data_IF_995232904069
#
_entry.id   IF_995232904069
#
_cell.length_a   1.000
_cell.length_b   1.000
_cell.length_c   1.000
_cell.angle_alpha   90.00
_cell.angle_beta   90.00
_cell.angle_gamma   90.00
#
_symmetry.space_group_name_H-M   'P 1'
#
loop_
_entity.id
_entity.type
_entity.pdbx_description
1 polymer ?
2 non-polymer ?
3 water ?
#
# COMPACT_ATOMS: atom_id res chain seq x y z
N UNK A 1 11.93 29.39 12.17
CA UNK A 1 12.93 29.81 11.21
C UNK A 1 13.13 28.85 10.04
N UNK A 2 13.83 29.31 9.01
CA UNK A 2 14.15 28.42 7.88
C UNK A 2 14.81 27.13 8.36
N UNK A 3 14.37 26.02 7.77
CA UNK A 3 14.75 24.69 8.20
C UNK A 3 14.02 24.18 9.42
N UNK A 4 12.99 24.90 9.91
CA UNK A 4 12.27 24.46 11.10
C UNK A 4 10.75 24.60 10.94
N UNK A 5 10.23 24.52 9.72
CA UNK A 5 8.78 24.54 9.53
C UNK A 5 8.13 23.48 10.43
N UNK A 6 7.14 23.85 11.25
CA UNK A 6 6.56 22.86 12.18
C UNK A 6 5.84 21.72 11.47
N UNK A 7 6.09 20.50 11.98
CA UNK A 7 5.45 19.29 11.49
C UNK A 7 4.02 19.18 12.02
N UNK A 8 3.10 18.71 11.15
CA UNK A 8 1.70 18.54 11.50
C UNK A 8 1.15 17.25 10.87
N UNK A 9 0.08 16.71 11.50
CA UNK A 9 -0.76 15.67 10.94
C UNK A 9 -2.10 16.25 10.49
N UNK A 10 -2.73 15.69 9.47
CA UNK A 10 -4.05 16.22 9.06
C UNK A 10 -5.13 15.87 10.06
N UNK A 11 -6.19 16.68 10.07
CA UNK A 11 -7.32 16.49 10.99
C UNK A 11 -8.32 15.56 10.29
N UNK A 12 -8.19 14.25 10.55
CA UNK A 12 -8.96 13.21 9.86
C UNK A 12 -9.23 12.08 10.86
N UNK A 13 -10.51 11.76 11.07
CA UNK A 13 -10.89 10.65 11.94
C UNK A 13 -10.69 9.32 11.21
N UNK A 14 -10.84 8.19 11.94
CA UNK A 14 -10.57 6.90 11.33
C UNK A 14 -11.53 6.63 10.16
N UNK A 15 -12.78 7.09 10.25
CA UNK A 15 -13.73 6.98 9.16
C UNK A 15 -13.47 7.90 7.99
N UNK A 16 -12.41 8.72 8.05
CA UNK A 16 -12.02 9.62 6.97
C UNK A 16 -10.67 9.25 6.37
N UNK A 17 -10.18 8.01 6.61
CA UNK A 17 -8.87 7.55 6.18
C UNK A 17 -8.97 6.39 5.18
N UNK A 18 -8.00 6.35 4.25
CA UNK A 18 -7.90 5.38 3.15
C UNK A 18 -6.66 4.51 3.30
N UNK A 19 -6.78 3.23 2.90
CA UNK A 19 -5.62 2.36 2.83
C UNK A 19 -4.71 2.77 1.67
N UNK A 20 -3.40 2.73 1.91
CA UNK A 20 -2.38 3.09 0.93
C UNK A 20 -1.83 1.90 0.15
N UNK A 21 -2.28 0.68 0.47
CA UNK A 21 -1.84 -0.54 -0.23
C UNK A 21 -2.95 -1.25 -1.01
N UNK A 22 -4.21 -0.86 -0.84
CA UNK A 22 -5.33 -1.40 -1.61
C UNK A 22 -6.41 -0.32 -1.60
N UNK A 23 -7.14 -0.08 -2.72
CA UNK A 23 -7.99 1.13 -2.80
C UNK A 23 -9.36 1.01 -2.12
N UNK A 24 -9.33 0.98 -0.79
CA UNK A 24 -10.51 0.85 0.08
C UNK A 24 -10.29 1.69 1.34
N UNK A 25 -11.37 1.96 2.10
CA UNK A 25 -11.21 2.71 3.37
C UNK A 25 -10.53 1.87 4.45
N UNK A 26 -9.93 2.57 5.42
CA UNK A 26 -9.46 1.93 6.65
C UNK A 26 -10.65 1.43 7.47
N UNK A 27 -10.51 0.21 8.02
CA UNK A 27 -11.52 -0.37 8.92
C UNK A 27 -11.17 -0.25 10.40
N UNK A 28 -9.91 -0.42 10.80
CA UNK A 28 -9.55 -0.39 12.21
C UNK A 28 -8.03 -0.21 12.34
N UNK A 29 -7.60 0.22 13.53
CA UNK A 29 -6.19 0.11 13.91
C UNK A 29 -5.92 -1.30 14.45
N UNK A 30 -4.69 -1.79 14.25
CA UNK A 30 -4.34 -3.16 14.63
C UNK A 30 -2.86 -3.26 14.99
N UNK A 31 -2.53 -4.07 16.02
CA UNK A 31 -1.14 -4.30 16.37
C UNK A 31 -0.88 -5.80 16.49
N UNK A 32 0.32 -6.24 16.07
CA UNK A 32 0.68 -7.63 16.12
C UNK A 32 2.20 -7.75 16.11
N UNK A 33 2.75 -8.82 16.71
CA UNK A 33 4.21 -9.01 16.64
C UNK A 33 4.72 -9.42 15.27
N UNK A 34 3.93 -10.12 14.46
CA UNK A 34 4.40 -10.67 13.20
C UNK A 34 5.75 -11.37 13.36
N UNK A 35 5.86 -12.17 14.43
CA UNK A 35 7.15 -12.77 14.77
C UNK A 35 7.70 -13.60 13.63
N UNK A 36 8.88 -13.21 13.13
CA UNK A 36 9.59 -13.96 12.13
C UNK A 36 9.33 -13.54 10.70
N UNK A 37 8.43 -12.59 10.47
CA UNK A 37 8.09 -12.14 9.13
C UNK A 37 8.75 -10.79 8.89
N UNK A 38 9.23 -10.59 7.68
CA UNK A 38 9.84 -9.32 7.28
C UNK A 38 8.75 -8.43 6.70
N UNK A 39 8.54 -7.28 7.32
CA UNK A 39 7.51 -6.32 6.94
C UNK A 39 8.18 -5.29 6.02
N UNK A 40 7.93 -5.39 4.71
CA UNK A 40 8.61 -4.55 3.72
C UNK A 40 7.67 -4.13 2.59
N UNK A 41 6.51 -3.56 2.90
CA UNK A 41 5.61 -3.10 1.82
C UNK A 41 6.25 -2.01 0.98
N UNK A 42 5.82 -1.92 -0.30
CA UNK A 42 6.35 -0.93 -1.24
C UNK A 42 5.36 0.17 -1.60
N UNK A 43 4.06 -0.07 -1.47
CA UNK A 43 3.05 0.99 -1.49
C UNK A 43 2.82 1.49 -0.07
N UNK A 44 2.38 2.74 0.04
CA UNK A 44 2.19 3.36 1.36
C UNK A 44 3.47 3.69 2.10
N UNK A 45 4.51 4.13 1.39
CA UNK A 45 5.84 4.41 1.95
C UNK A 45 6.22 5.86 1.67
N UNK A 46 6.51 6.60 2.75
CA UNK A 46 7.00 7.98 2.66
C UNK A 46 7.75 8.32 3.94
N UNK A 47 8.79 9.14 3.82
CA UNK A 47 9.34 9.79 5.00
C UNK A 47 8.34 10.83 5.53
N UNK A 48 8.55 11.21 6.79
CA UNK A 48 7.70 12.24 7.39
C UNK A 48 7.89 13.60 6.74
N UNK A 49 9.05 13.82 6.10
CA UNK A 49 9.32 15.08 5.40
C UNK A 49 8.84 15.09 3.95
N UNK A 50 8.15 14.04 3.51
CA UNK A 50 7.42 14.06 2.25
C UNK A 50 8.08 13.42 1.04
N UNK A 51 9.10 12.58 1.24
CA UNK A 51 9.75 11.86 0.13
C UNK A 51 9.10 10.48 -0.03
N UNK A 52 8.41 10.28 -1.14
CA UNK A 52 7.77 8.99 -1.41
C UNK A 52 8.81 7.94 -1.79
N UNK A 53 8.59 6.70 -1.35
CA UNK A 53 9.57 5.61 -1.47
C UNK A 53 8.92 4.39 -2.13
N UNK A 54 9.75 3.45 -2.54
CA UNK A 54 9.22 2.22 -3.13
C UNK A 54 8.46 2.48 -4.42
N UNK A 55 7.28 1.88 -4.53
CA UNK A 55 6.37 2.11 -5.65
C UNK A 55 5.26 3.11 -5.31
N UNK A 56 5.44 3.93 -4.29
CA UNK A 56 4.35 4.78 -3.80
C UNK A 56 4.13 6.00 -4.70
N UNK A 57 2.85 6.25 -4.99
CA UNK A 57 2.38 7.43 -5.74
C UNK A 57 1.16 8.01 -5.03
N UNK A 58 0.67 9.16 -5.51
CA UNK A 58 -0.28 9.96 -4.74
C UNK A 58 -1.75 9.65 -5.02
N UNK A 59 -2.09 9.11 -6.19
CA UNK A 59 -3.49 8.98 -6.62
C UNK A 59 -4.12 7.72 -6.03
N UNK A 60 -5.16 7.84 -5.19
CA UNK A 60 -5.71 6.64 -4.53
C UNK A 60 -6.23 5.57 -5.50
N UNK A 61 -6.88 5.96 -6.58
CA UNK A 61 -7.43 4.99 -7.51
C UNK A 61 -6.39 4.35 -8.42
N UNK A 62 -5.12 4.74 -8.34
CA UNK A 62 -4.06 4.05 -9.06
C UNK A 62 -3.36 2.98 -8.22
N UNK A 63 -3.75 2.81 -6.94
CA UNK A 63 -3.17 1.77 -6.10
C UNK A 63 -3.68 0.40 -6.56
N UNK A 64 -2.76 -0.49 -6.94
CA UNK A 64 -3.03 -1.83 -7.47
C UNK A 64 -3.71 -1.82 -8.84
N UNK A 65 -3.73 -0.68 -9.53
CA UNK A 65 -4.24 -0.62 -10.90
C UNK A 65 -3.11 -0.86 -11.89
N UNK A 66 -3.49 -1.23 -13.13
CA UNK A 66 -2.58 -1.32 -14.26
C UNK A 66 -3.19 -0.65 -15.47
N UNK A 67 -2.32 -0.14 -16.36
CA UNK A 67 -2.72 0.39 -17.66
C UNK A 67 -1.73 -0.11 -18.72
N UNK A 68 -2.21 -0.24 -19.95
CA UNK A 68 -1.33 -0.64 -21.04
C UNK A 68 -2.12 -0.97 -22.30
N UNK A 69 -1.49 -1.80 -23.15
CA UNK A 69 -2.13 -2.35 -24.34
C UNK A 69 -1.81 -3.85 -24.41
N UNK A 70 -2.78 -4.63 -24.89
CA UNK A 70 -2.58 -6.08 -25.06
C UNK A 70 -1.98 -6.30 -26.44
N UNK A 71 -0.78 -6.90 -26.49
CA UNK A 71 -0.15 -7.18 -27.79
C UNK A 71 -0.53 -8.53 -28.39
N UNK A 72 -0.91 -9.51 -27.56
CA UNK A 72 -1.22 -10.86 -28.05
C UNK A 72 -1.97 -11.65 -27.00
N UNK A 73 -2.80 -12.58 -27.48
CA UNK A 73 -3.39 -13.65 -26.68
C UNK A 73 -2.42 -14.83 -26.67
N UNK A 74 -2.44 -15.61 -25.58
CA UNK A 74 -1.58 -16.81 -25.48
C UNK A 74 -2.17 -17.92 -26.35
N UNK A 75 -1.45 -18.42 -27.36
CA UNK A 75 -2.09 -19.39 -28.29
C UNK A 75 -2.65 -20.64 -27.64
N UNK A 76 -1.97 -21.22 -26.64
CA UNK A 76 -2.42 -22.50 -26.07
C UNK A 76 -3.27 -22.33 -24.82
N UNK A 77 -3.63 -21.09 -24.45
CA UNK A 77 -4.61 -20.85 -23.37
C UNK A 77 -5.26 -19.50 -23.66
N UNK A 78 -6.41 -19.55 -24.33
CA UNK A 78 -7.11 -18.33 -24.76
C UNK A 78 -7.72 -17.53 -23.60
N UNK A 79 -7.65 -18.04 -22.37
CA UNK A 79 -8.00 -17.22 -21.21
C UNK A 79 -6.91 -16.20 -20.86
N UNK A 80 -5.70 -16.32 -21.42
CA UNK A 80 -4.56 -15.50 -21.03
C UNK A 80 -4.21 -14.45 -22.09
N UNK A 81 -3.93 -13.23 -21.63
CA UNK A 81 -3.64 -12.07 -22.50
C UNK A 81 -2.39 -11.37 -22.00
N UNK A 82 -1.46 -11.06 -22.92
CA UNK A 82 -0.22 -10.35 -22.56
C UNK A 82 -0.45 -8.84 -22.55
N UNK A 83 -0.30 -8.20 -21.39
CA UNK A 83 -0.45 -6.75 -21.25
C UNK A 83 0.91 -6.08 -21.19
N UNK A 84 1.17 -5.18 -22.15
CA UNK A 84 2.38 -4.37 -22.18
C UNK A 84 2.06 -3.08 -21.43
N UNK A 85 2.68 -2.88 -20.28
CA UNK A 85 2.22 -1.86 -19.33
C UNK A 85 2.83 -0.50 -19.63
N UNK A 86 2.06 0.54 -19.29
CA UNK A 86 2.53 1.91 -19.13
C UNK A 86 2.39 2.30 -17.67
N UNK A 87 2.73 3.54 -17.35
CA UNK A 87 2.43 4.04 -16.02
C UNK A 87 0.93 4.27 -15.87
N UNK A 88 0.44 4.17 -14.63
CA UNK A 88 -0.98 4.32 -14.38
C UNK A 88 -1.48 5.74 -14.65
N UNK A 89 -0.57 6.72 -14.65
CA UNK A 89 -0.92 8.08 -15.06
C UNK A 89 -0.87 8.27 -16.58
N UNK A 90 -0.57 7.22 -17.34
CA UNK A 90 -0.62 7.26 -18.79
C UNK A 90 0.74 7.42 -19.48
N UNK A 91 1.76 7.90 -18.77
CA UNK A 91 3.06 8.09 -19.40
C UNK A 91 3.73 6.75 -19.66
N UNK A 92 4.64 6.69 -20.64
CA UNK A 92 5.34 5.42 -20.89
C UNK A 92 6.14 4.98 -19.68
N UNK A 93 6.26 3.67 -19.51
CA UNK A 93 7.08 3.15 -18.41
C UNK A 93 8.53 3.06 -18.86
N UNK A 94 9.42 3.63 -18.03
CA UNK A 94 10.86 3.63 -18.27
C UNK A 94 11.49 2.62 -17.31
N UNK A 95 11.89 1.43 -17.77
CA UNK A 95 12.48 0.45 -16.85
C UNK A 95 13.76 0.91 -16.19
N UNK A 96 14.42 1.95 -16.73
CA UNK A 96 15.68 2.43 -16.17
C UNK A 96 15.48 3.37 -14.98
N UNK A 97 14.24 3.79 -14.73
CA UNK A 97 13.91 4.62 -13.57
C UNK A 97 14.19 3.85 -12.28
N UNK A 98 14.59 4.60 -11.24
CA UNK A 98 15.10 4.00 -10.00
C UNK A 98 13.98 3.67 -9.03
N UNK A 99 13.08 2.80 -9.47
CA UNK A 99 11.99 2.29 -8.63
C UNK A 99 11.87 0.80 -8.85
N UNK A 100 11.19 0.08 -7.94
CA UNK A 100 11.10 -1.39 -8.11
C UNK A 100 10.25 -1.84 -9.27
N UNK A 101 9.28 -1.03 -9.70
CA UNK A 101 8.25 -1.39 -10.67
C UNK A 101 7.44 -0.13 -10.97
N UNK A 102 6.55 -0.12 -11.95
CA UNK A 102 5.72 1.07 -12.17
C UNK A 102 5.01 1.47 -10.88
N UNK A 103 4.96 2.77 -10.62
CA UNK A 103 4.34 3.23 -9.37
C UNK A 103 2.89 2.74 -9.29
N UNK A 104 2.50 2.24 -8.10
CA UNK A 104 1.17 1.71 -7.87
C UNK A 104 1.01 0.21 -8.07
N UNK A 105 1.99 -0.46 -8.68
CA UNK A 105 1.93 -1.90 -8.90
C UNK A 105 1.66 -2.62 -7.58
N UNK A 106 0.83 -3.69 -7.57
CA UNK A 106 0.63 -4.43 -6.30
C UNK A 106 1.94 -4.88 -5.66
N UNK A 107 1.97 -4.86 -4.32
CA UNK A 107 3.18 -5.21 -3.54
C UNK A 107 3.02 -6.49 -2.72
N UNK A 108 2.12 -7.39 -3.12
CA UNK A 108 1.93 -8.64 -2.38
C UNK A 108 1.54 -9.76 -3.35
N UNK A 109 1.83 -11.00 -2.93
CA UNK A 109 1.45 -12.19 -3.68
C UNK A 109 -0.03 -12.50 -3.47
N UNK A 110 -0.76 -12.72 -4.57
CA UNK A 110 -2.19 -13.01 -4.53
C UNK A 110 -2.72 -13.28 -5.94
N UNK A 111 -3.90 -13.89 -6.00
CA UNK A 111 -4.80 -13.86 -7.15
C UNK A 111 -5.77 -12.70 -6.92
N UNK A 112 -5.56 -11.58 -7.62
CA UNK A 112 -6.37 -10.38 -7.44
C UNK A 112 -7.51 -10.38 -8.46
N UNK A 113 -8.75 -10.43 -7.97
CA UNK A 113 -9.95 -10.32 -8.80
C UNK A 113 -10.16 -8.86 -9.21
N UNK A 114 -10.45 -8.64 -10.50
CA UNK A 114 -10.67 -7.30 -11.01
C UNK A 114 -11.22 -7.32 -12.42
N UNK A 115 -11.37 -6.12 -13.01
CA UNK A 115 -12.03 -5.94 -14.30
C UNK A 115 -11.06 -5.30 -15.31
N UNK A 116 -10.95 -5.91 -16.50
CA UNK A 116 -10.11 -5.44 -17.60
C UNK A 116 -11.04 -4.74 -18.60
N UNK A 117 -10.83 -3.43 -18.83
CA UNK A 117 -11.69 -2.64 -19.70
C UNK A 117 -10.89 -1.94 -20.79
N UNK A 118 -11.57 -1.60 -21.90
CA UNK A 118 -10.96 -0.96 -23.07
C UNK A 118 -11.93 0.04 -23.70
N UNK A 119 -11.35 1.10 -24.29
CA UNK A 119 -12.08 2.07 -25.13
C UNK A 119 -11.24 2.37 -26.36
N UNK A 120 -11.81 2.15 -27.55
CA UNK A 120 -11.13 2.37 -28.81
C UNK A 120 -11.31 3.82 -29.26
N UNK A 121 -10.54 4.29 -30.26
CA UNK A 121 -10.72 5.68 -30.72
C UNK A 121 -12.12 6.01 -31.20
N UNK A 122 -12.85 5.05 -31.76
CA UNK A 122 -14.24 5.28 -32.19
C UNK A 122 -15.25 5.14 -31.04
N UNK A 123 -14.77 5.02 -29.80
CA UNK A 123 -15.57 4.96 -28.58
C UNK A 123 -16.32 3.65 -28.39
N UNK A 124 -16.06 2.62 -29.20
CA UNK A 124 -16.53 1.28 -28.85
C UNK A 124 -15.70 0.71 -27.71
N UNK A 125 -16.40 0.05 -26.76
CA UNK A 125 -15.86 -0.35 -25.47
C UNK A 125 -16.23 -1.78 -25.13
N UNK A 126 -15.44 -2.38 -24.24
CA UNK A 126 -15.73 -3.70 -23.67
C UNK A 126 -15.02 -3.85 -22.32
N UNK A 127 -15.57 -4.68 -21.45
CA UNK A 127 -14.93 -5.00 -20.18
C UNK A 127 -15.31 -6.42 -19.74
N UNK A 128 -14.35 -7.11 -19.09
CA UNK A 128 -14.50 -8.49 -18.65
C UNK A 128 -13.78 -8.72 -17.33
N UNK A 129 -14.44 -9.40 -16.39
CA UNK A 129 -13.81 -9.73 -15.11
C UNK A 129 -12.78 -10.84 -15.27
N UNK A 130 -11.95 -11.02 -14.24
CA UNK A 130 -10.78 -11.87 -14.37
C UNK A 130 -9.83 -11.71 -13.18
N UNK A 131 -8.59 -12.18 -13.38
CA UNK A 131 -7.63 -12.36 -12.28
C UNK A 131 -6.25 -11.91 -12.72
N UNK A 132 -5.58 -11.13 -11.85
CA UNK A 132 -4.18 -10.75 -11.96
C UNK A 132 -3.41 -11.57 -10.92
N UNK A 133 -2.60 -12.53 -11.39
CA UNK A 133 -1.82 -13.41 -10.52
C UNK A 133 -0.43 -12.80 -10.35
N UNK A 134 -0.17 -12.19 -9.19
CA UNK A 134 1.08 -11.48 -8.96
C UNK A 134 2.23 -12.43 -8.61
N UNK A 135 1.94 -13.71 -8.40
CA UNK A 135 2.91 -14.77 -8.14
C UNK A 135 3.38 -15.48 -9.41
N UNK A 136 2.74 -15.22 -10.56
CA UNK A 136 3.03 -15.96 -11.79
C UNK A 136 4.43 -15.63 -12.31
N UNK A 137 5.12 -16.60 -12.94
CA UNK A 137 6.38 -16.26 -13.63
C UNK A 137 6.23 -15.19 -14.71
N UNK A 138 5.01 -14.99 -15.22
CA UNK A 138 4.76 -13.98 -16.24
C UNK A 138 4.38 -12.61 -15.65
N UNK A 139 4.34 -12.47 -14.32
CA UNK A 139 4.16 -11.17 -13.68
C UNK A 139 5.54 -10.50 -13.63
N UNK A 140 5.84 -9.70 -14.66
CA UNK A 140 7.16 -9.05 -14.81
C UNK A 140 6.99 -7.57 -15.11
N UNK A 141 6.29 -6.82 -14.23
CA UNK A 141 6.05 -5.39 -14.52
C UNK A 141 7.30 -4.54 -14.67
N UNK A 142 8.39 -4.85 -13.95
CA UNK A 142 9.63 -4.10 -14.12
C UNK A 142 10.25 -4.29 -15.50
N UNK A 143 9.95 -5.40 -16.18
CA UNK A 143 10.36 -5.61 -17.57
C UNK A 143 9.35 -5.06 -18.57
N UNK A 144 8.18 -4.62 -18.11
CA UNK A 144 7.18 -4.02 -18.97
C UNK A 144 5.96 -4.87 -19.31
N UNK A 145 5.76 -6.03 -18.68
CA UNK A 145 4.67 -6.89 -19.10
C UNK A 145 4.14 -7.74 -17.94
N UNK A 146 2.84 -8.04 -17.99
CA UNK A 146 2.16 -8.96 -17.07
C UNK A 146 1.16 -9.79 -17.87
N UNK A 147 0.68 -10.87 -17.27
CA UNK A 147 -0.40 -11.68 -17.86
C UNK A 147 -1.71 -11.40 -17.12
N UNK A 148 -2.78 -11.17 -17.88
CA UNK A 148 -4.15 -11.09 -17.36
C UNK A 148 -4.89 -12.36 -17.77
N UNK A 149 -5.72 -12.88 -16.87
CA UNK A 149 -6.57 -14.04 -17.17
C UNK A 149 -8.04 -13.69 -17.02
N UNK A 150 -8.86 -14.12 -17.99
CA UNK A 150 -10.29 -13.84 -18.01
C UNK A 150 -11.06 -15.10 -18.39
N UNK A 151 -12.31 -15.20 -17.91
CA UNK A 151 -13.20 -16.24 -18.41
C UNK A 151 -13.50 -16.05 -19.90
N UNK A 152 -13.60 -14.79 -20.34
CA UNK A 152 -13.79 -14.46 -21.76
C UNK A 152 -12.59 -14.91 -22.59
N UNK A 153 -12.87 -15.51 -23.76
CA UNK A 153 -11.80 -16.02 -24.63
C UNK A 153 -11.69 -15.33 -25.99
N UNK A 154 -12.55 -14.35 -26.32
CA UNK A 154 -12.53 -13.68 -27.63
C UNK A 154 -12.60 -12.16 -27.59
N UNK A 155 -13.43 -11.58 -26.72
CA UNK A 155 -13.86 -10.18 -26.80
C UNK A 155 -12.94 -9.23 -26.03
N UNK A 156 -11.63 -9.29 -26.30
CA UNK A 156 -10.68 -8.24 -25.95
C UNK A 156 -9.87 -7.94 -27.21
N UNK A 157 -9.66 -6.64 -27.48
CA UNK A 157 -8.95 -6.20 -28.69
C UNK A 157 -7.46 -6.03 -28.41
N UNK A 158 -6.66 -6.28 -29.45
CA UNK A 158 -5.22 -6.01 -29.43
C UNK A 158 -4.93 -4.55 -29.79
N UNK A 159 -3.86 -4.00 -29.23
CA UNK A 159 -3.38 -2.64 -29.54
C UNK A 159 -4.45 -1.57 -29.31
N UNK A 160 -5.15 -1.65 -28.18
CA UNK A 160 -6.13 -0.65 -27.78
C UNK A 160 -5.94 -0.33 -26.30
N UNK A 161 -6.18 0.92 -25.89
CA UNK A 161 -5.99 1.30 -24.47
C UNK A 161 -6.80 0.41 -23.51
N UNK A 162 -6.11 -0.11 -22.49
CA UNK A 162 -6.64 -1.12 -21.57
C UNK A 162 -6.31 -0.71 -20.14
N UNK A 163 -7.25 -0.93 -19.21
CA UNK A 163 -7.04 -0.66 -17.77
C UNK A 163 -7.52 -1.85 -16.97
N UNK A 164 -6.81 -2.19 -15.89
CA UNK A 164 -7.22 -3.18 -14.90
C UNK A 164 -7.62 -2.48 -13.62
N UNK A 165 -8.90 -2.63 -13.22
CA UNK A 165 -9.45 -2.09 -11.97
C UNK A 165 -9.47 -3.21 -10.94
N UNK A 166 -8.71 -3.12 -9.85
CA UNK A 166 -8.74 -4.16 -8.83
C UNK A 166 -10.01 -4.09 -7.97
N UNK A 167 -10.50 -5.25 -7.52
CA UNK A 167 -11.68 -5.34 -6.65
C UNK A 167 -11.35 -6.02 -5.30
N UNK A 168 -10.64 -7.14 -5.34
CA UNK A 168 -10.30 -7.84 -4.11
C UNK A 168 -9.54 -9.10 -4.42
N UNK A 169 -9.58 -10.06 -3.49
CA UNK A 169 -9.01 -11.39 -3.72
C UNK A 169 -9.99 -12.27 -4.48
N UNK A 170 -9.48 -13.02 -5.47
CA UNK A 170 -10.31 -14.03 -6.14
C UNK A 170 -10.48 -15.26 -5.27
N UNK A 171 -9.38 -15.78 -4.75
CA UNK A 171 -9.33 -16.87 -3.78
C UNK A 171 -8.11 -16.62 -2.90
N UNK A 172 -7.85 -17.54 -1.97
CA UNK A 172 -6.72 -17.39 -1.05
C UNK A 172 -5.45 -18.10 -1.49
N UNK A 173 -5.44 -18.71 -2.69
CA UNK A 173 -4.24 -19.41 -3.14
C UNK A 173 -3.11 -18.40 -3.33
N UNK A 174 -1.95 -18.70 -2.77
CA UNK A 174 -0.74 -17.87 -2.84
C UNK A 174 -0.83 -16.57 -2.03
N UNK A 175 -1.93 -16.27 -1.34
CA UNK A 175 -2.09 -14.98 -0.67
C UNK A 175 -1.14 -14.86 0.53
N UNK A 176 -0.28 -13.84 0.49
CA UNK A 176 0.60 -13.50 1.63
C UNK A 176 0.89 -12.00 1.53
N UNK A 177 0.30 -11.21 2.43
CA UNK A 177 0.37 -9.75 2.32
C UNK A 177 1.77 -9.20 2.51
N UNK A 178 2.68 -9.99 3.09
CA UNK A 178 4.05 -9.53 3.32
C UNK A 178 5.07 -10.15 2.36
N UNK A 179 4.65 -10.98 1.42
CA UNK A 179 5.54 -11.55 0.41
C UNK A 179 5.54 -10.65 -0.83
N UNK A 180 6.71 -10.07 -1.15
CA UNK A 180 6.83 -9.20 -2.31
C UNK A 180 6.84 -10.02 -3.60
N UNK A 181 6.17 -9.56 -4.65
CA UNK A 181 6.37 -10.18 -5.97
C UNK A 181 7.83 -10.05 -6.41
N UNK A 182 8.22 -10.92 -7.36
CA UNK A 182 9.48 -10.76 -8.08
C UNK A 182 9.17 -9.92 -9.32
N UNK A 183 9.43 -8.60 -9.22
CA UNK A 183 8.97 -7.66 -10.23
C UNK A 183 9.60 -7.89 -11.61
N UNK A 184 10.78 -8.51 -11.68
CA UNK A 184 11.41 -8.87 -12.95
C UNK A 184 11.34 -10.37 -13.25
N UNK A 185 10.55 -11.13 -12.49
CA UNK A 185 10.40 -12.55 -12.75
C UNK A 185 11.48 -13.43 -12.14
N UNK A 186 11.53 -14.65 -12.66
CA UNK A 186 12.31 -15.72 -12.04
C UNK A 186 13.80 -15.40 -12.02
N UNK A 187 14.42 -15.63 -10.87
CA UNK A 187 15.87 -15.59 -10.68
C UNK A 187 16.48 -14.20 -10.74
N UNK A 188 15.68 -13.15 -10.74
CA UNK A 188 16.17 -11.77 -10.80
C UNK A 188 15.75 -11.01 -9.55
N UNK A 189 16.70 -10.30 -8.93
CA UNK A 189 16.43 -9.61 -7.68
C UNK A 189 15.66 -8.32 -7.91
N UNK A 190 14.82 -7.97 -6.93
CA UNK A 190 14.16 -6.67 -6.91
C UNK A 190 15.19 -5.57 -6.59
N UNK A 191 14.88 -4.34 -7.04
CA UNK A 191 15.79 -3.21 -6.90
C UNK A 191 15.05 -2.00 -6.35
N UNK A 192 15.82 -1.10 -5.72
CA UNK A 192 15.30 0.21 -5.29
C UNK A 192 14.18 0.08 -4.26
N UNK A 193 14.21 -0.97 -3.44
CA UNK A 193 13.13 -1.21 -2.49
C UNK A 193 13.18 -0.25 -1.31
N UNK A 194 12.00 0.12 -0.82
CA UNK A 194 11.90 0.72 0.50
C UNK A 194 12.30 -0.32 1.54
N UNK A 195 12.99 0.08 2.61
CA UNK A 195 13.54 -0.92 3.54
C UNK A 195 12.48 -1.55 4.44
N UNK A 196 12.85 -2.68 5.04
CA UNK A 196 11.95 -3.31 6.00
C UNK A 196 11.86 -2.45 7.26
N UNK A 197 10.78 -2.65 8.02
CA UNK A 197 10.53 -1.91 9.25
C UNK A 197 10.26 -2.89 10.39
N UNK A 198 10.64 -2.50 11.60
CA UNK A 198 10.43 -3.34 12.78
C UNK A 198 10.55 -2.45 14.02
N UNK A 199 9.97 -2.87 15.14
CA UNK A 199 10.21 -2.15 16.39
C UNK A 199 11.66 -2.34 16.82
N UNK A 200 12.27 -1.28 17.34
CA UNK A 200 13.68 -1.28 17.71
C UNK A 200 13.87 -0.97 19.19
N UNK A 201 12.82 -1.13 20.00
CA UNK A 201 12.89 -0.88 21.42
C UNK A 201 12.07 -1.95 22.13
N UNK A 202 12.57 -2.55 23.21
CA UNK A 202 11.85 -3.66 23.83
C UNK A 202 10.47 -3.26 24.33
N UNK A 203 9.51 -4.17 24.14
CA UNK A 203 8.14 -3.96 24.54
C UNK A 203 7.24 -3.32 23.50
N UNK A 204 7.78 -2.99 22.32
CA UNK A 204 7.02 -2.30 21.29
C UNK A 204 6.66 -3.22 20.13
N UNK A 205 5.57 -2.89 19.47
CA UNK A 205 5.09 -3.55 18.26
C UNK A 205 4.71 -2.49 17.24
N UNK A 206 4.72 -2.86 15.96
CA UNK A 206 4.16 -2.00 14.92
C UNK A 206 2.66 -1.79 15.14
N UNK A 207 2.19 -0.58 14.82
CA UNK A 207 0.76 -0.25 14.75
C UNK A 207 0.39 -0.03 13.29
N UNK A 208 -0.63 -0.75 12.82
CA UNK A 208 -1.05 -0.71 11.42
C UNK A 208 -2.43 -0.07 11.26
N UNK A 209 -2.67 0.48 10.06
CA UNK A 209 -4.01 0.90 9.62
C UNK A 209 -4.51 -0.24 8.72
N UNK A 210 -5.51 -0.98 9.21
CA UNK A 210 -5.94 -2.25 8.61
C UNK A 210 -7.27 -2.11 7.84
N UNK A 211 -7.34 -2.74 6.68
CA UNK A 211 -8.58 -2.97 5.95
C UNK A 211 -8.81 -4.46 5.72
N UNK A 212 -10.08 -4.86 5.66
CA UNK A 212 -10.49 -6.23 5.32
C UNK A 212 -11.06 -6.18 3.90
N UNK A 213 -10.28 -6.62 2.92
CA UNK A 213 -10.64 -6.42 1.51
C UNK A 213 -11.59 -7.51 1.01
N UNK A 214 -12.31 -7.29 -0.09
CA UNK A 214 -13.25 -8.32 -0.56
C UNK A 214 -12.58 -9.62 -0.97
N UNK A 215 -13.33 -10.72 -0.83
CA UNK A 215 -12.92 -12.05 -1.27
C UNK A 215 -14.07 -12.72 -2.02
N UNK A 216 -13.79 -13.19 -3.25
CA UNK A 216 -14.86 -13.72 -4.11
C UNK A 216 -15.36 -15.08 -3.65
N UNK A 217 -14.50 -15.90 -3.03
CA UNK A 217 -14.90 -17.16 -2.47
C UNK A 217 -13.85 -17.73 -1.54
N UNK A 218 -14.29 -18.35 -0.45
CA UNK A 218 -13.36 -18.96 0.51
C UNK A 218 -13.46 -18.34 1.89
N UNK A 219 -12.43 -18.56 2.72
CA UNK A 219 -12.42 -18.12 4.11
C UNK A 219 -11.14 -17.34 4.38
N UNK A 220 -11.28 -16.07 4.80
CA UNK A 220 -10.14 -15.22 5.12
C UNK A 220 -10.64 -13.92 5.71
N UNK A 221 -9.85 -13.35 6.63
CA UNK A 221 -10.09 -11.97 7.08
C UNK A 221 -9.71 -10.91 6.04
N UNK A 222 -9.06 -11.29 4.94
CA UNK A 222 -8.71 -10.31 3.90
C UNK A 222 -7.84 -9.15 4.36
N UNK A 223 -7.02 -9.36 5.39
CA UNK A 223 -6.31 -8.25 6.02
C UNK A 223 -5.20 -7.70 5.13
N UNK A 224 -5.27 -6.40 4.85
CA UNK A 224 -4.18 -5.62 4.24
C UNK A 224 -3.83 -4.50 5.22
N UNK A 225 -2.63 -4.56 5.79
CA UNK A 225 -2.14 -3.60 6.78
C UNK A 225 -1.20 -2.61 6.11
N UNK A 226 -1.48 -1.31 6.27
CA UNK A 226 -0.57 -0.28 5.77
C UNK A 226 0.11 0.49 6.91
N UNK A 227 1.29 1.04 6.62
CA UNK A 227 2.09 1.72 7.65
C UNK A 227 1.63 3.15 7.91
N UNK A 228 1.12 3.82 6.87
CA UNK A 228 0.59 5.19 6.92
C UNK A 228 -0.65 5.20 6.04
N UNK A 229 -1.73 5.87 6.44
CA UNK A 229 -2.86 6.03 5.52
C UNK A 229 -2.50 6.94 4.34
N UNK A 230 -3.20 6.75 3.22
CA UNK A 230 -2.87 7.50 2.00
C UNK A 230 -2.91 9.02 2.25
N UNK A 231 -3.85 9.49 3.07
CA UNK A 231 -4.00 10.91 3.32
C UNK A 231 -2.80 11.51 4.06
N UNK A 232 -2.17 10.73 4.95
CA UNK A 232 -0.99 11.25 5.63
C UNK A 232 0.16 11.44 4.64
N UNK A 233 0.35 10.47 3.74
CA UNK A 233 1.34 10.59 2.67
C UNK A 233 1.09 11.83 1.83
N UNK A 234 -0.18 12.04 1.43
CA UNK A 234 -0.54 13.22 0.63
C UNK A 234 -0.22 14.51 1.39
N UNK A 235 -0.46 14.53 2.71
CA UNK A 235 -0.19 15.70 3.55
C UNK A 235 1.30 15.99 3.64
N UNK A 236 2.11 14.97 3.95
CA UNK A 236 3.55 15.18 4.08
C UNK A 236 4.17 15.65 2.76
N UNK A 237 3.70 15.11 1.64
CA UNK A 237 4.20 15.52 0.33
C UNK A 237 4.02 17.03 0.10
N UNK A 238 2.86 17.58 0.50
CA UNK A 238 2.62 19.02 0.36
C UNK A 238 3.40 19.85 1.38
N UNK A 239 3.46 19.38 2.64
CA UNK A 239 4.02 20.19 3.73
C UNK A 239 5.55 20.25 3.69
N UNK A 240 6.23 19.14 3.45
CA UNK A 240 7.69 19.14 3.36
C UNK A 240 8.36 19.67 4.64
N UNK A 241 7.87 19.25 5.82
CA UNK A 241 8.44 19.73 7.08
C UNK A 241 9.62 18.86 7.51
N UNK A 242 10.77 19.43 7.85
CA UNK A 242 11.92 18.60 8.26
C UNK A 242 11.69 17.86 9.58
N UNK A 243 12.36 16.71 9.71
CA UNK A 243 12.35 15.90 10.94
C UNK A 243 13.62 16.16 11.74
N UNK A 244 13.56 16.81 12.91
CA UNK A 244 14.79 17.10 13.68
C UNK A 244 15.32 15.94 14.49
N UNK A 245 14.54 14.89 14.72
CA UNK A 245 14.98 13.68 15.42
C UNK A 245 14.41 12.46 14.70
N UNK A 246 14.70 11.26 15.24
CA UNK A 246 14.26 10.01 14.64
C UNK A 246 12.76 9.74 14.83
N UNK A 247 12.11 10.36 15.83
CA UNK A 247 10.77 9.94 16.26
C UNK A 247 9.95 11.15 16.70
N UNK A 248 8.72 11.25 16.18
CA UNK A 248 7.71 12.18 16.68
C UNK A 248 6.76 11.46 17.64
N UNK A 249 6.57 12.03 18.83
CA UNK A 249 5.58 11.54 19.78
C UNK A 249 4.20 12.04 19.36
N UNK A 250 3.25 11.11 19.15
CA UNK A 250 1.88 11.44 18.73
C UNK A 250 0.88 10.88 19.75
N UNK A 251 -0.24 11.58 19.92
CA UNK A 251 -1.28 11.21 20.88
C UNK A 251 -2.65 11.17 20.20
N UNK A 252 -3.41 10.07 20.42
CA UNK A 252 -4.76 9.96 19.89
C UNK A 252 -5.68 10.76 20.79
N UNK A 253 -6.29 11.82 20.26
CA UNK A 253 -6.95 12.84 21.06
C UNK A 253 -8.42 12.99 20.68
N UNK A 254 -9.26 13.21 21.69
CA UNK A 254 -10.65 13.57 21.47
C UNK A 254 -10.71 15.09 21.39
N UNK A 255 -11.08 15.67 20.24
CA UNK A 255 -10.95 17.13 20.08
C UNK A 255 -11.94 17.93 20.91
N UNK A 256 -13.05 17.33 21.35
CA UNK A 256 -14.06 18.08 22.07
C UNK A 256 -13.69 18.29 23.53
N UNK A 257 -12.97 17.34 24.13
CA UNK A 257 -12.57 17.43 25.53
C UNK A 257 -11.07 17.65 25.72
N UNK A 258 -10.26 17.35 24.72
CA UNK A 258 -8.83 17.32 24.89
C UNK A 258 -8.29 16.05 25.51
N UNK A 259 -9.17 15.15 25.96
CA UNK A 259 -8.71 13.89 26.55
C UNK A 259 -7.88 13.10 25.54
N UNK A 260 -6.76 12.57 26.01
CA UNK A 260 -5.87 11.77 25.19
C UNK A 260 -6.06 10.31 25.60
N UNK A 261 -6.27 9.44 24.60
CA UNK A 261 -6.58 8.04 24.82
C UNK A 261 -5.31 7.18 24.96
N UNK A 262 -4.33 7.36 24.06
CA UNK A 262 -3.07 6.63 24.10
C UNK A 262 -2.03 7.40 23.30
N UNK A 263 -0.76 6.98 23.42
CA UNK A 263 0.34 7.61 22.71
C UNK A 263 1.14 6.57 21.91
N UNK A 264 1.89 7.07 20.92
CA UNK A 264 2.63 6.22 19.99
C UNK A 264 3.86 6.98 19.46
N UNK A 265 4.78 6.23 18.86
CA UNK A 265 6.01 6.76 18.25
C UNK A 265 5.91 6.70 16.73
N UNK A 266 5.95 7.86 16.07
CA UNK A 266 5.91 7.97 14.61
C UNK A 266 7.34 8.20 14.11
N UNK A 267 7.90 7.18 13.46
CA UNK A 267 9.31 7.17 13.07
C UNK A 267 9.51 7.94 11.77
N UNK A 268 10.67 8.60 11.66
CA UNK A 268 10.94 9.49 10.51
C UNK A 268 10.89 8.73 9.19
N UNK A 269 11.16 7.42 9.21
CA UNK A 269 11.12 6.57 8.03
C UNK A 269 9.69 6.25 7.57
N UNK A 270 8.68 6.56 8.38
CA UNK A 270 7.27 6.44 7.99
C UNK A 270 6.54 5.21 8.49
N UNK A 271 6.55 4.99 9.80
CA UNK A 271 5.82 3.89 10.44
C UNK A 271 5.62 4.22 11.92
N UNK A 272 4.71 3.49 12.57
CA UNK A 272 4.31 3.74 13.96
C UNK A 272 4.60 2.51 14.82
N UNK A 273 5.10 2.75 16.04
CA UNK A 273 5.18 1.72 17.08
C UNK A 273 4.43 2.14 18.34
N UNK A 274 3.98 1.13 19.10
CA UNK A 274 3.25 1.31 20.36
C UNK A 274 3.81 0.32 21.38
N UNK A 275 3.61 0.63 22.67
CA UNK A 275 3.97 -0.30 23.73
C UNK A 275 2.80 -1.25 23.95
N UNK A 276 2.93 -2.49 23.46
CA UNK A 276 1.87 -3.48 23.52
C UNK A 276 2.47 -4.85 23.28
N UNK A 277 1.81 -5.88 23.79
CA UNK A 277 2.22 -7.27 23.58
C UNK A 277 1.03 -8.09 23.10
N UNK A 278 1.18 -8.74 21.95
CA UNK A 278 0.16 -9.62 21.41
C UNK A 278 -0.60 -8.99 20.26
N UNK A 279 -1.28 -9.86 19.50
CA UNK A 279 -2.11 -9.41 18.38
C UNK A 279 -3.46 -8.94 18.89
N UNK A 280 -3.87 -7.74 18.51
CA UNK A 280 -5.14 -7.19 18.99
C UNK A 280 -5.64 -6.08 18.10
N UNK A 281 -6.94 -6.04 17.80
CA UNK A 281 -7.53 -4.83 17.23
C UNK A 281 -7.84 -3.82 18.33
N UNK A 282 -7.83 -2.56 17.93
CA UNK A 282 -8.08 -1.44 18.83
C UNK A 282 -9.37 -0.78 18.41
N UNK A 283 -10.07 -0.18 19.38
CA UNK A 283 -11.23 0.65 19.10
C UNK A 283 -10.90 2.07 19.56
N UNK A 284 -11.14 3.03 18.68
CA UNK A 284 -10.84 4.44 18.94
C UNK A 284 -12.15 5.21 18.92
N UNK A 285 -12.21 6.36 19.58
CA UNK A 285 -13.41 7.22 19.47
C UNK A 285 -13.61 7.66 18.03
N UNK A 286 -14.84 7.61 17.51
CA UNK A 286 -15.05 7.98 16.10
C UNK A 286 -14.69 9.42 15.77
N UNK A 287 -14.69 10.33 16.74
CA UNK A 287 -14.38 11.73 16.48
C UNK A 287 -12.92 12.10 16.76
N UNK A 288 -12.11 11.15 17.24
CA UNK A 288 -10.73 11.44 17.59
C UNK A 288 -9.77 11.30 16.42
N UNK A 289 -8.53 11.75 16.64
CA UNK A 289 -7.46 11.61 15.67
C UNK A 289 -6.11 11.80 16.35
N UNK A 290 -5.05 11.26 15.72
CA UNK A 290 -3.69 11.49 16.21
C UNK A 290 -3.31 12.96 16.02
N UNK A 291 -2.61 13.52 17.02
CA UNK A 291 -2.02 14.85 16.97
C UNK A 291 -0.53 14.78 17.33
N UNK A 292 0.28 15.57 16.62
CA UNK A 292 1.68 15.73 16.99
C UNK A 292 1.83 16.40 18.35
N UNK A 293 2.70 15.85 19.20
CA UNK A 293 3.01 16.42 20.51
C UNK A 293 4.39 17.07 20.55
N UNK A 294 5.46 16.33 20.22
CA UNK A 294 6.85 16.76 20.38
C UNK A 294 7.73 15.76 19.65
N UNK A 295 9.01 16.11 19.48
CA UNK A 295 10.01 15.20 18.93
C UNK A 295 10.79 14.55 20.07
N UNK A 296 10.97 13.22 19.98
CA UNK A 296 11.69 12.44 20.99
C UNK A 296 12.75 11.58 20.30
N UNK A 297 13.28 10.57 20.95
CA UNK A 297 14.29 9.71 20.32
C UNK A 297 13.84 8.24 20.29
N UNK A 298 14.68 7.39 19.69
CA UNK A 298 14.36 5.99 19.47
C UNK A 298 14.06 5.26 20.78
N UNK A 299 14.59 5.76 21.90
CA UNK A 299 14.60 5.05 23.16
C UNK A 299 13.60 5.62 24.16
N UNK A 300 12.67 6.45 23.69
CA UNK A 300 11.65 7.02 24.57
C UNK A 300 10.69 5.93 25.01
N UNK A 301 10.35 5.93 26.31
CA UNK A 301 9.49 4.90 26.90
C UNK A 301 8.04 5.37 26.88
N UNK A 302 7.21 4.68 26.12
CA UNK A 302 5.78 5.00 26.01
C UNK A 302 4.98 4.39 27.15
N UNK A 303 3.89 5.07 27.52
CA UNK A 303 2.90 4.46 28.37
C UNK A 303 2.28 3.26 27.64
N UNK A 304 2.15 2.11 28.30
CA UNK A 304 1.52 0.97 27.61
C UNK A 304 0.07 1.26 27.25
N UNK A 305 -0.32 0.82 26.05
CA UNK A 305 -1.71 0.88 25.64
C UNK A 305 -2.56 0.00 26.54
X LIG B 1 -10.24 -18.35 -16.18
X LIG B 1 -10.30 -19.81 -16.54
X LIG B 1 -11.13 -20.54 -15.49
X LIG B 1 -11.16 -21.95 -15.78
X LIG B 1 -10.49 -20.31 -14.14
X LIG B 1 -10.37 -18.82 -13.77
X LIG B 1 -9.80 -18.64 -12.36
X LIG B 1 -8.29 -18.83 -12.24
X LIG B 1 -7.97 -20.24 -12.25
X LIG B 1 -7.54 -18.08 -13.33
X LIG B 1 -8.11 -18.33 -14.75
X LIG B 1 -9.60 -18.02 -14.83
X LIG B 1 -7.26 -17.64 -15.81
X LIG B 1 -5.71 -17.85 -15.67
X LIG B 1 -5.18 -17.52 -14.28
X LIG B 1 -6.02 -18.35 -13.30
X LIG B 1 -5.27 -18.20 -12.00
X LIG B 1 -3.80 -18.13 -12.42
X LIG B 1 -3.75 -17.96 -13.94
X LIG B 1 -5.34 -16.03 -14.00
X LIG B 1 -9.88 -16.53 -14.59
X LIG B 1 -2.57 -17.11 -14.41
X LIG B 1 -2.53 -16.97 -15.92
X LIG B 1 -1.21 -17.64 -13.91
X LIG B 1 -0.81 -19.02 -14.43
X LIG B 1 1.57 -18.68 -14.27
X LIG B 1 0.63 -19.45 -14.13
X LIG B 1 0.76 -20.67 -13.72
X LIG B 1 2.02 -21.30 -13.37
X LIG B 1 2.75 -21.95 -14.51
X LIG B 1 4.23 -22.79 -14.02
X LIG B 1 5.01 -22.91 -15.23
X LIG B 1 3.78 -24.05 -13.46
X LIG B 1 4.89 -21.99 -12.98
X LIG B 1 -11.14 -17.99 -16.19
X LIG B 1 -9.73 -17.89 -16.88
X LIG B 1 -10.72 -19.92 -17.40
X LIG B 1 -9.41 -20.18 -16.56
X LIG B 1 -12.04 -20.20 -15.48
X LIG B 1 -10.62 -22.13 -16.41
X LIG B 1 -9.60 -20.71 -14.15
X LIG B 1 -11.01 -20.76 -13.47
X LIG B 1 -11.27 -18.45 -13.76
X LIG B 1 -10.01 -17.73 -12.07
X LIG B 1 -10.24 -19.27 -11.78
X LIG B 1 -8.02 -18.46 -11.38
X LIG B 1 -8.59 -20.67 -11.87
X LIG B 1 -7.65 -17.14 -13.16
X LIG B 1 -8.02 -19.28 -14.91
X LIG B 1 -7.44 -16.70 -15.78
X LIG B 1 -7.52 -17.99 -16.68
X LIG B 1 -5.51 -18.78 -15.87
X LIG B 1 -5.27 -17.28 -16.32
X LIG B 1 -5.93 -19.29 -13.55
X LIG B 1 -5.53 -17.38 -11.55
X LIG B 1 -5.41 -18.97 -11.43
X LIG B 1 -3.39 -17.36 -12.00
X LIG B 1 -3.35 -18.94 -12.16
X LIG B 1 -3.63 -18.86 -14.30
X LIG B 1 -4.83 -15.53 -14.65
X LIG B 1 -4.99 -15.84 -13.11
X LIG B 1 -6.27 -15.80 -14.03
X LIG B 1 -9.58 -16.28 -13.70
X LIG B 1 -9.40 -16.00 -15.25
X LIG B 1 -10.83 -16.36 -14.66
X LIG B 1 -2.69 -16.24 -13.99
X LIG B 1 -2.67 -17.84 -16.33
X LIG B 1 -3.22 -16.36 -16.21
X LIG B 1 -1.66 -16.62 -16.19
X LIG B 1 -0.52 -17.00 -14.17
X LIG B 1 -1.23 -17.68 -12.94
X LIG B 1 -0.93 -19.02 -15.40
X LIG B 1 -1.41 -19.69 -14.05
X LIG B 1 0.05 -21.15 -13.65
X LIG B 1 2.60 -20.61 -13.00
X LIG B 1 1.86 -21.96 -12.69
X LIG B 1 2.97 -21.27 -15.16
X LIG B 1 2.14 -22.59 -14.92
X LIG B 1 4.54 -22.15 -12.22
#
# INVERSE_FOLDING_TARGET
GPGSKPFTLPILTIGELSNSRFPVPIDELYTSPNEGVIVQPQNGRSTLDGELLGTTQLVPSNICALRGRINAQVPDDHHQWNLQVTNTNGTPFDPTEDVPAPLGTPDFLANIYGVTSQRNPNNTCRAHDGVLATWSPKFTPKLGSVILGTWEESDLDLNQPTRFTPVGLFNTDHFDQWALPSYSGRLTLNMNLAPSVSPLFPGEQLLFFRSHIPLKGGTSDGAIDCLLPQEWIQHFYQESAPSPTDVALIRYTNPDTGRVLFEAKLHRQGFITVANSGSRPIVVPPNGYFRFDSWVNQFYSLAPMGTGNGRRRVQ
TUD C1 C2 C3 O3 C4 C5 C6 C7 O7 C8 C9 C10 C11 C12 C13 C14 C15 C16 C17 C18 C19 C20 C21 C22 C23 O25 C24 N26 C25 C26 S27 O28 O29 O30 H11 H12 H21 H22 H3 HO3 H41 H42 H5 H61 H62 H7 HO7 H8 H9 H111 H112 H121 H122 H14 H151 H152 H161 H162 H17 H181 H182 H183 H191 H192 H193 H20 H211 H212 H213 H221 H222 H231 H232 H26 H251 H252 H261 H262 H30
#
